data_IF_849852391999
#
_entry.id   IF_849852391999
#
_cell.length_a   1.000
_cell.length_b   1.000
_cell.length_c   1.000
_cell.angle_alpha   90.00
_cell.angle_beta   90.00
_cell.angle_gamma   90.00
#
_symmetry.space_group_name_H-M   'P 1'
#
loop_
_entity.id
_entity.type
_entity.pdbx_description
1 polymer ?
#
# COMPACT_ATOMS: atom_id res chain seq x y z
N UNK A 1 2.22 12.39 -4.33
CA UNK A 1 1.76 10.69 -4.70
C UNK A 1 3.27 9.99 -4.01
N UNK A 2 3.22 9.28 -3.20
CA UNK A 2 3.97 8.83 -2.18
C UNK A 2 5.52 7.92 -3.23
N UNK A 3 5.44 7.07 -4.23
CA UNK A 3 5.89 6.97 -5.31
C UNK A 3 7.37 7.85 -5.51
N UNK A 4 6.56 8.80 -5.93
CA UNK A 4 7.60 9.76 -6.82
C UNK A 4 8.98 9.97 -5.42
N UNK A 5 8.38 10.15 -4.31
CA UNK A 5 9.07 10.74 -2.87
C UNK A 5 10.61 9.33 -2.81
N UNK A 6 9.77 7.94 -2.79
CA UNK A 6 10.35 6.88 -2.69
C UNK A 6 11.45 6.79 -3.95
N UNK A 7 11.43 6.80 -5.05
CA UNK A 7 12.28 6.84 -6.05
C UNK A 7 13.12 7.81 -6.01
N UNK A 8 12.74 9.44 -5.52
CA UNK A 8 13.64 10.27 -5.42
C UNK A 8 14.39 10.05 -4.02
N UNK A 9 14.33 8.90 -3.02
CA UNK A 9 15.13 9.03 -2.04
C UNK A 9 16.19 7.56 -2.20
N UNK A 10 15.99 6.79 -3.16
CA UNK A 10 16.71 5.97 -3.65
C UNK A 10 17.36 6.23 -4.71
N UNK A 11 17.45 7.45 -5.26
CA UNK A 11 18.55 7.86 -6.47
C UNK A 11 19.46 9.03 -5.61
N UNK A 12 18.84 9.74 -4.53
CA UNK A 12 19.84 10.37 -3.64
C UNK A 12 20.43 9.37 -2.93
N UNK A 13 20.12 8.13 -2.37
CA UNK A 13 21.27 7.37 -1.59
C UNK A 13 22.09 6.28 -2.89
N UNK A 14 21.65 6.52 -3.56
CA UNK A 14 22.96 6.06 -5.38
C UNK A 14 23.80 7.06 -5.06
N UNK A 15 23.41 8.17 -5.04
CA UNK A 15 24.50 9.77 -5.04
C UNK A 15 25.34 9.60 -4.44
N UNK A 16 24.56 9.10 -2.85
CA UNK A 16 25.47 9.17 -1.92
C UNK A 16 26.53 8.24 -1.70
N UNK A 17 25.96 6.68 -1.71
CA UNK A 17 27.04 5.90 -2.07
C UNK A 17 27.99 5.96 -2.92
N UNK A 18 28.03 6.81 -4.22
CA UNK A 18 28.62 6.84 -5.06
C UNK A 18 29.71 7.68 -4.78
N UNK A 19 29.97 9.21 -3.28
CA UNK A 19 29.96 10.24 -3.04
C UNK A 19 31.52 9.32 -1.86
N UNK A 20 31.28 8.10 -1.61
CA UNK A 20 32.30 7.42 -0.64
C UNK A 20 33.06 6.70 -1.85
N UNK A 21 33.07 6.64 -3.04
CA UNK A 21 34.13 5.63 -3.96
C UNK A 21 34.68 6.77 -4.85
N UNK A 22 34.77 8.20 -4.38
CA UNK A 22 35.34 9.40 -5.37
C UNK A 22 36.85 9.55 -4.78
N UNK A 23 38.00 9.01 -5.41
CA UNK A 23 38.96 9.37 -5.68
C UNK A 23 39.11 10.71 -6.82
N UNK A 24 40.04 11.63 -7.00
CA UNK A 24 40.07 12.72 -7.31
C UNK A 24 38.92 13.74 -8.11
N UNK A 25 38.09 14.46 -7.38
CA UNK A 25 37.36 15.34 -8.29
C UNK A 25 37.64 15.81 -8.82
N UNK A 26 37.20 16.24 -10.54
CA UNK A 26 38.05 17.08 -11.76
C UNK A 26 36.40 18.16 -11.64
N UNK A 27 37.05 19.20 -10.91
CA UNK A 27 35.85 20.69 -10.84
C UNK A 27 35.88 20.96 -12.60
N UNK A 28 35.07 20.60 -13.68
CA UNK A 28 34.83 21.37 -14.71
C UNK A 28 34.47 23.01 -14.85
N UNK A 29 35.15 23.34 -14.56
CA UNK A 29 35.01 24.49 -14.19
C UNK A 29 33.51 25.30 -15.54
N UNK A 30 32.54 25.63 -15.50
CA UNK A 30 31.65 26.11 -16.24
C UNK A 30 30.04 25.69 -16.52
N UNK A 31 29.45 24.42 -15.89
CA UNK A 31 28.58 23.85 -15.55
C UNK A 31 27.24 24.33 -14.59
N UNK A 32 26.79 25.72 -14.38
CA UNK A 32 25.58 25.78 -13.65
C UNK A 32 24.59 24.65 -13.62
N UNK A 33 25.11 24.12 -12.47
CA UNK A 33 23.91 22.81 -12.03
C UNK A 33 22.74 23.83 -11.78
N UNK A 34 21.30 23.64 -12.09
CA UNK A 34 20.07 24.59 -11.67
C UNK A 34 19.15 23.46 -10.69
N UNK A 35 19.87 22.87 -9.73
CA UNK A 35 19.17 21.87 -8.83
C UNK A 35 17.82 22.04 -8.17
N UNK A 36 17.35 23.21 -8.74
CA UNK A 36 15.88 23.60 -8.50
C UNK A 36 15.05 23.40 -9.34
N UNK A 37 15.68 23.70 -10.55
CA UNK A 37 15.09 23.29 -12.28
C UNK A 37 15.06 21.45 -12.37
N UNK A 38 15.99 20.71 -12.15
CA UNK A 38 16.73 19.48 -12.62
C UNK A 38 15.43 18.93 -11.74
N UNK A 39 15.63 19.41 -10.22
CA UNK A 39 14.06 18.71 -9.38
C UNK A 39 12.58 18.65 -10.15
N UNK A 40 12.51 19.79 -10.71
CA UNK A 40 11.28 20.23 -11.09
C UNK A 40 11.17 19.10 -12.62
N UNK A 41 11.65 19.35 -13.41
CA UNK A 41 11.79 18.36 -14.61
C UNK A 41 11.62 16.70 -13.97
N UNK A 42 12.39 16.60 -13.13
CA UNK A 42 12.39 14.89 -12.08
C UNK A 42 10.95 14.62 -12.05
N UNK A 43 10.55 15.82 -11.23
CA UNK A 43 9.06 15.22 -10.67
C UNK A 43 8.25 15.48 -11.75
N UNK A 44 7.85 16.51 -12.78
CA UNK A 44 7.33 16.29 -13.72
C UNK A 44 7.38 15.04 -14.81
N UNK A 45 8.52 14.76 -15.24
CA UNK A 45 9.24 13.32 -15.79
C UNK A 45 8.25 12.05 -15.18
N UNK A 46 8.79 11.99 -13.96
CA UNK A 46 8.53 10.75 -12.88
C UNK A 46 6.44 10.98 -12.95
N UNK A 47 5.70 12.37 -12.91
CA UNK A 47 4.69 12.25 -12.97
C UNK A 47 3.86 11.72 -14.14
N UNK A 48 4.66 11.78 -15.54
CA UNK A 48 4.20 11.57 -16.64
C UNK A 48 4.36 9.61 -16.79
N UNK A 49 5.53 9.41 -16.15
CA UNK A 49 6.42 8.01 -16.57
C UNK A 49 5.16 7.04 -15.34
N UNK A 50 4.45 7.80 -14.42
CA UNK A 50 4.05 6.93 -13.56
C UNK A 50 2.01 6.89 -14.54
N UNK A 51 1.74 7.84 -14.79
CA UNK A 51 0.43 8.00 -15.18
C UNK A 51 0.53 7.63 -17.14
N UNK A 52 1.45 6.91 -17.22
CA UNK A 52 1.48 6.21 -18.98
C UNK A 52 2.09 7.38 -20.09
N UNK A 53 1.99 8.66 -19.73
CA UNK A 53 1.80 9.49 -20.40
C UNK A 53 3.02 9.57 -21.40
N UNK A 54 4.65 9.18 -20.87
CA UNK A 54 5.48 9.17 -21.55
C UNK A 54 6.46 7.64 -20.82
N UNK A 55 7.31 7.82 -21.99
CA UNK A 55 8.19 6.17 -21.51
C UNK A 55 8.95 6.26 -20.78
N UNK A 56 8.59 5.73 -19.23
CA UNK A 56 9.24 6.05 -18.32
C UNK A 56 10.75 5.36 -18.27
N UNK A 57 11.29 5.50 -19.35
CA UNK A 57 12.65 4.91 -19.53
C UNK A 57 13.75 6.05 -19.97
N UNK A 58 13.43 7.26 -19.71
CA UNK A 58 14.51 8.17 -20.15
C UNK A 58 14.89 8.49 -19.04
N UNK A 59 13.80 8.71 -17.89
CA UNK A 59 13.94 9.63 -16.99
C UNK A 59 14.54 9.21 -15.47
N UNK A 60 14.80 7.23 -15.75
CA UNK A 60 15.02 6.46 -14.42
C UNK A 60 15.87 5.58 -15.13
N UNK A 61 17.18 5.69 -14.70
CA UNK A 61 18.54 5.26 -14.45
C UNK A 61 18.99 3.61 -15.03
N UNK A 62 17.20 3.19 -14.63
CA UNK A 62 16.96 1.05 -14.45
C UNK A 62 15.75 1.33 -14.81
N UNK A 63 15.60 0.74 -15.97
CA UNK A 63 14.35 0.36 -16.05
C UNK A 63 13.63 -1.00 -15.30
N UNK A 64 14.55 -1.18 -14.21
CA UNK A 64 13.77 -2.82 -13.87
C UNK A 64 13.00 -2.22 -12.66
N UNK A 65 13.66 -1.30 -11.97
CA UNK A 65 13.21 -0.39 -10.72
C UNK A 65 11.91 0.40 -10.97
N UNK A 66 12.12 0.78 -12.06
CA UNK A 66 10.76 1.22 -12.24
C UNK A 66 9.72 0.52 -11.98
N UNK A 67 9.90 -1.23 -13.00
CA UNK A 67 8.71 -1.62 -12.85
C UNK A 67 8.49 -2.07 -11.73
N UNK A 68 9.70 -2.23 -10.59
CA UNK A 68 9.46 -3.04 -9.61
C UNK A 68 8.62 -1.89 -8.20
N UNK A 69 8.97 -0.60 -8.66
CA UNK A 69 8.18 0.57 -8.58
C UNK A 69 6.27 0.66 -8.72
N UNK A 70 6.04 0.37 -9.86
CA UNK A 70 4.84 0.41 -10.42
C UNK A 70 4.03 -0.99 -9.96
N UNK A 71 4.56 -2.02 -9.58
CA UNK A 71 4.44 -3.32 -9.15
C UNK A 71 3.92 -3.15 -7.53
N UNK A 72 4.87 -2.60 -6.66
CA UNK A 72 4.71 -2.00 -5.43
C UNK A 72 3.32 -1.31 -5.56
N UNK A 73 3.35 -0.32 -5.84
CA UNK A 73 2.34 0.79 -6.25
C UNK A 73 0.64 0.15 -6.44
N UNK A 74 1.12 -0.53 -7.89
CA UNK A 74 -0.03 -1.42 -7.69
C UNK A 74 -1.08 -2.37 -6.80
N UNK A 75 0.17 -2.99 -5.97
CA UNK A 75 -0.44 -3.92 -5.05
C UNK A 75 -1.21 -3.09 -4.05
N UNK A 76 -0.56 -1.71 -3.52
CA UNK A 76 -0.63 -1.10 -2.44
C UNK A 76 -2.60 -0.39 -3.11
N UNK A 77 -2.75 0.18 -4.19
CA UNK A 77 -3.61 0.52 -4.68
C UNK A 77 -4.81 -1.21 -4.61
N UNK A 78 -4.76 -1.86 -4.93
CA UNK A 78 -5.55 -3.18 -4.80
C UNK A 78 -5.88 -3.14 -3.48
N UNK A 79 -4.85 -3.49 -2.38
CA UNK A 79 -4.78 -3.77 -0.97
C UNK A 79 -5.85 -2.60 -0.51
N UNK A 80 -5.86 -1.25 -0.87
CA UNK A 80 -6.72 -0.69 -0.53
C UNK A 80 -7.91 -0.09 -0.96
N UNK A 81 -8.37 -0.96 -2.12
CA UNK A 81 -9.61 -1.01 -2.83
C UNK A 81 -10.12 -2.41 -2.11
N UNK A 82 -9.61 -3.73 -1.79
CA UNK A 82 -9.38 -5.03 -1.30
C UNK A 82 -10.11 -4.30 0.50
N UNK A 83 -9.46 -3.49 1.04
CA UNK A 83 -9.63 -3.03 2.11
C UNK A 83 -10.85 -2.03 2.75
N UNK A 84 -10.99 -1.50 1.29
CA UNK A 84 -12.29 -0.34 1.18
C UNK A 84 -13.77 -1.40 1.05
N UNK A 85 -13.43 -2.27 0.25
CA UNK A 85 -14.25 -3.38 0.21
C UNK A 85 -15.19 -4.28 1.32
N UNK A 86 -13.79 -4.55 2.03
CA UNK A 86 -14.04 -4.88 3.38
C UNK A 86 -14.94 -4.53 4.60
N UNK A 87 -14.26 -3.23 4.18
CA UNK A 87 -15.35 -2.56 5.42
C UNK A 87 -16.58 -2.23 5.18
N UNK A 88 -16.54 -1.80 4.01
CA UNK A 88 -18.20 -1.77 2.98
C UNK A 88 -19.04 -2.78 3.58
N UNK A 89 -18.93 -4.39 3.61
CA UNK A 89 -19.49 -5.49 3.80
C UNK A 89 -19.31 -5.76 5.67
N UNK A 90 -18.49 -5.31 6.18
CA UNK A 90 -18.47 -4.89 7.78
C UNK A 90 -19.40 -4.03 7.99
N UNK A 91 -19.55 -3.01 7.45
CA UNK A 91 -20.57 -2.14 8.09
C UNK A 91 -22.08 -2.59 7.68
N UNK A 92 -21.92 -3.51 6.45
CA UNK A 92 -23.16 -4.12 5.63
C UNK A 92 -24.07 -5.09 6.68
N UNK A 93 -23.18 -5.75 7.70
CA UNK A 93 -23.57 -6.70 8.91
C UNK A 93 -24.44 -6.21 9.95
N UNK A 94 -25.75 -6.38 10.06
CA UNK A 94 -26.49 -6.17 11.44
C UNK A 94 -25.32 -6.24 12.72
N UNK A 95 -26.95 -4.91 13.40
CA UNK A 95 -25.75 -4.48 13.97
C UNK A 95 -25.03 -5.40 15.56
N UNK A 96 -25.55 -6.39 16.17
CA UNK A 96 -25.43 -7.64 16.64
C UNK A 96 -24.42 -8.57 16.20
N UNK A 97 -23.87 -8.18 14.45
CA UNK A 97 -22.97 -9.44 14.09
C UNK A 97 -22.06 -8.10 14.29
N UNK A 98 -21.77 -6.85 14.12
CA UNK A 98 -21.06 -5.96 14.55
C UNK A 98 -20.49 -5.81 15.46
N UNK A 99 -21.16 -5.90 16.85
CA UNK A 99 -20.89 -5.82 18.26
C UNK A 99 -20.18 -7.05 18.70
N UNK A 100 -20.35 -8.10 18.21
CA UNK A 100 -20.04 -9.61 17.79
C UNK A 100 -18.39 -9.75 17.27
N UNK A 101 -18.16 -9.48 16.07
CA UNK A 101 -17.65 -9.63 15.16
C UNK A 101 -15.78 -8.43 15.06
N UNK A 102 -16.56 -7.21 15.50
CA UNK A 102 -15.51 -6.43 15.66
C UNK A 102 -14.19 -6.23 16.38
N UNK A 103 -15.12 -6.35 17.70
CA UNK A 103 -14.14 -6.26 18.89
C UNK A 103 -13.09 -7.55 18.93
N UNK A 104 -13.56 -8.78 18.38
CA UNK A 104 -12.89 -10.13 18.32
C UNK A 104 -11.71 -9.53 16.69
N UNK A 105 -11.69 -9.04 15.84
CA UNK A 105 -11.01 -8.71 14.80
C UNK A 105 -9.67 -7.95 15.41
N UNK A 106 -10.32 -6.71 16.16
CA UNK A 106 -9.58 -5.63 16.92
C UNK A 106 -8.71 -6.06 18.05
N UNK A 107 -8.78 -7.91 18.20
CA UNK A 107 -8.29 -8.09 19.43
C UNK A 107 -8.72 -7.58 20.92
N UNK A 108 -9.71 -6.86 20.90
CA UNK A 108 -10.27 -5.77 22.16
C UNK A 108 -10.92 -6.88 23.36
N UNK A 109 -12.34 -8.15 22.12
CA UNK A 109 -12.53 -8.68 23.27
C UNK A 109 -11.98 -10.21 23.07
N UNK A 110 -12.02 -11.27 23.61
CA UNK A 110 -12.03 -12.86 23.30
C UNK A 110 -13.60 -13.45 23.74
N UNK A 111 -13.82 -14.57 23.26
CA UNK A 111 -14.60 -15.35 23.24
C UNK A 111 -14.89 -15.12 24.48
N UNK A 112 -14.75 -15.07 25.51
CA UNK A 112 -15.16 -15.74 26.94
C UNK A 112 -16.00 -14.30 27.09
N UNK A 113 -15.52 -13.24 27.31
CA UNK A 113 -15.96 -11.82 27.62
C UNK A 113 -16.86 -11.84 26.84
N UNK A 114 -17.20 -11.86 25.42
CA UNK A 114 -18.02 -11.68 24.76
C UNK A 114 -19.41 -12.72 24.80
N UNK A 115 -19.14 -14.05 25.42
CA UNK A 115 -19.84 -14.72 26.12
C UNK A 115 -20.77 -14.26 27.35
N UNK A 116 -19.91 -14.11 28.34
CA UNK A 116 -20.26 -13.40 29.62
C UNK A 116 -21.27 -12.03 29.71
N UNK A 117 -20.73 -11.35 28.37
CA UNK A 117 -21.72 -9.86 28.20
C UNK A 117 -22.92 -10.59 27.40
N UNK A 118 -22.91 -11.45 26.53
CA UNK A 118 -24.05 -11.70 26.06
C UNK A 118 -24.91 -12.87 26.72
N UNK A 119 -24.39 -12.99 28.19
CA UNK A 119 -25.27 -14.28 29.04
C UNK A 119 -25.46 -15.82 28.16
N UNK A 120 -24.11 -16.28 27.19
CA UNK A 120 -24.16 -17.45 26.47
C UNK A 120 -23.01 -18.50 26.83
N UNK A 121 -23.27 -19.38 25.95
CA UNK A 121 -21.99 -20.16 26.31
C UNK A 121 -20.89 -19.65 24.90
N UNK A 122 -19.57 -20.24 25.42
CA UNK A 122 -18.39 -19.61 24.38
C UNK A 122 -18.68 -20.41 23.12
N UNK A 123 -19.51 -21.65 23.43
CA UNK A 123 -19.64 -22.35 21.60
C UNK A 123 -20.88 -21.57 20.84
N UNK A 124 -21.37 -20.73 21.57
CA UNK A 124 -22.59 -20.19 20.76
C UNK A 124 -22.05 -19.24 20.06
N UNK A 125 -21.05 -18.12 20.47
CA UNK A 125 -20.22 -17.36 20.08
C UNK A 125 -19.25 -17.31 18.95
N UNK A 126 -18.86 -18.87 19.74
CA UNK A 126 -17.71 -19.33 18.37
C UNK A 126 -18.31 -19.42 17.27
N UNK A 127 -19.81 -20.14 16.91
CA UNK A 127 -20.47 -20.66 16.04
C UNK A 127 -20.46 -19.64 15.48
N UNK A 128 -21.53 -18.06 15.79
CA UNK A 128 -21.59 -16.91 15.30
C UNK A 128 -20.71 -16.27 14.97
N UNK A 129 -19.04 -16.36 15.90
CA UNK A 129 -18.63 -15.68 14.60
C UNK A 129 -17.74 -16.50 13.55
N UNK A 130 -17.72 -17.67 13.48
CA UNK A 130 -17.23 -18.55 12.64
C UNK A 130 -17.93 -18.79 11.47
N UNK A 131 -19.47 -18.27 11.44
CA UNK A 131 -20.65 -18.21 10.41
C UNK A 131 -20.01 -16.60 10.01
N UNK A 132 -20.25 -15.31 10.90
CA UNK A 132 -19.56 -14.18 9.92
C UNK A 132 -18.94 -14.19 9.38
N UNK A 133 -17.78 -14.65 9.82
CA UNK A 133 -16.35 -14.57 9.19
C UNK A 133 -16.27 -15.83 7.91
N UNK A 134 -17.61 -16.67 7.51
CA UNK A 134 -17.46 -17.43 6.34
C UNK A 134 -18.22 -16.40 5.67
N UNK A 135 -19.13 -15.56 6.31
CA UNK A 135 -19.96 -14.64 5.34
C UNK A 135 -18.85 -13.56 4.45
N UNK A 136 -17.88 -12.62 5.34
CA UNK A 136 -17.52 -12.09 5.02
C UNK A 136 -16.13 -12.48 4.03
N UNK A 137 -15.89 -13.83 3.83
CA UNK A 137 -14.58 -14.29 3.12
C UNK A 137 -15.13 -14.91 1.78
N UNK A 138 -16.38 -15.25 1.88
CA UNK A 138 -17.20 -15.59 0.59
C UNK A 138 -17.34 -14.38 -0.43
N UNK A 139 -18.05 -13.55 0.32
CA UNK A 139 -18.10 -12.46 -0.33
C UNK A 139 -16.69 -11.41 -1.13
N UNK A 140 -15.79 -11.56 -0.04
CA UNK A 140 -14.54 -11.22 -0.95
C UNK A 140 -13.51 -12.30 -2.00
N UNK A 141 -14.05 -13.09 -1.84
CA UNK A 141 -13.90 -14.33 -2.97
C UNK A 141 -14.18 -13.55 -4.61
N UNK A 142 -15.70 -13.24 -4.33
CA UNK A 142 -16.11 -12.84 -5.08
C UNK A 142 -15.71 -11.38 -5.81
N UNK A 143 -14.97 -10.50 -5.16
CA UNK A 143 -14.54 -9.44 -5.44
C UNK A 143 -13.26 -9.94 -5.79
N UNK A 144 -11.99 -10.77 -5.47
CA UNK A 144 -10.73 -11.20 -5.57
C UNK A 144 -10.61 -11.69 -7.23
N UNK A 145 -12.26 -12.78 -7.76
CA UNK A 145 -11.99 -13.07 -8.92
C UNK A 145 -12.11 -12.46 -9.72
N UNK A 146 -12.44 -10.89 -9.68
CA UNK A 146 -13.20 -10.34 -10.82
C UNK A 146 -12.34 -9.08 -11.10
N UNK A 147 -10.93 -9.56 -10.69
CA UNK A 147 -9.86 -8.08 -10.42
C UNK A 147 -8.37 -8.52 -11.02
N UNK A 148 -8.73 -10.28 -11.18
CA UNK A 148 -7.14 -10.98 -11.84
C UNK A 148 -7.51 -11.03 -12.89
#
# INVERSE_FOLDING_TARGET
MRLIYEIKAEKERRRSNHKDELGVRIQNLGNYSNPTADEAVLDVMLEGAINGLNSAEDALSDPALVQEFKRREYVIVMMADEYASFKRHLHALSVKEQELIIPLLKQKKDYYTLAEEAGVSVPVVRRKASHIHCELISYMENYFIEKL
#
